data_IF_380367033351
#
_entry.id   IF_380367033351
#
_cell.length_a   1.000
_cell.length_b   1.000
_cell.length_c   1.000
_cell.angle_alpha   90.00
_cell.angle_beta   90.00
_cell.angle_gamma   90.00
#
_symmetry.space_group_name_H-M   'P 1'
#
loop_
_entity.id
_entity.type
_entity.pdbx_description
1 polymer ?
#
# COMPACT_ATOMS: atom_id res chain seq x y z
N UNK A 1 -11.11 27.75 1.97
CA UNK A 1 -11.27 26.61 1.10
C UNK A 1 -9.99 25.55 0.70
N UNK A 2 -10.29 24.74 1.48
CA UNK A 2 -9.46 22.72 0.94
C UNK A 2 -9.96 22.91 -0.49
N UNK A 3 -9.13 23.01 -1.49
CA UNK A 3 -9.28 22.75 -2.60
C UNK A 3 -9.78 21.01 -3.00
N UNK A 4 -10.80 20.21 -3.18
CA UNK A 4 -10.97 19.02 -3.66
C UNK A 4 -9.50 18.60 -4.39
N UNK A 5 -8.50 17.40 -4.41
CA UNK A 5 -7.60 16.44 -4.38
C UNK A 5 -7.71 17.21 -5.94
N UNK A 6 -7.58 16.81 -7.09
CA UNK A 6 -7.29 17.05 -8.58
C UNK A 6 -8.04 15.57 -8.76
N UNK A 7 -8.24 15.10 -9.60
CA UNK A 7 -9.53 13.68 -9.51
C UNK A 7 -8.03 12.75 -10.25
N UNK A 8 -6.97 13.32 -10.23
CA UNK A 8 -5.68 12.53 -11.12
C UNK A 8 -5.05 11.89 -9.78
N UNK A 9 -5.38 12.76 -8.51
CA UNK A 9 -3.96 11.66 -7.55
C UNK A 9 -4.93 10.64 -6.82
N UNK A 10 -5.87 9.98 -7.20
CA UNK A 10 -6.36 8.97 -6.80
C UNK A 10 -6.21 7.83 -7.43
N UNK A 11 -5.82 6.27 -7.14
CA UNK A 11 -6.02 5.09 -8.23
C UNK A 11 -7.36 4.32 -7.79
N UNK A 12 -7.76 3.88 -8.54
CA UNK A 12 -9.11 3.69 -8.35
C UNK A 12 -9.32 1.90 -8.72
N UNK A 13 -10.06 1.19 -8.05
CA UNK A 13 -10.58 -0.23 -8.12
C UNK A 13 -11.88 -0.64 -7.74
N UNK A 14 -11.81 -1.92 -7.87
CA UNK A 14 -13.37 -2.26 -7.53
C UNK A 14 -13.06 -3.10 -6.79
N UNK A 15 -13.61 -3.94 -5.50
CA UNK A 15 -14.39 -5.03 -5.03
C UNK A 15 -15.32 -5.33 -4.93
N UNK A 16 -15.78 -6.65 -4.90
CA UNK A 16 -17.29 -6.91 -4.65
C UNK A 16 -17.42 -7.49 -3.42
N UNK A 17 -17.76 -7.57 -2.80
CA UNK A 17 -18.00 -8.07 -1.29
C UNK A 17 -18.34 -9.53 -1.65
N UNK A 18 -17.79 -10.40 -1.31
CA UNK A 18 -18.14 -11.80 -1.21
C UNK A 18 -18.73 -12.47 -0.19
N UNK A 19 -19.51 -13.58 -0.01
CA UNK A 19 -19.95 -14.29 0.86
C UNK A 19 -19.27 -14.40 2.59
N UNK A 20 -17.52 -14.59 1.98
CA UNK A 20 -16.65 -15.00 3.04
C UNK A 20 -15.97 -13.53 3.57
N UNK A 21 -16.83 -12.80 3.25
CA UNK A 21 -16.32 -11.54 3.79
C UNK A 21 -17.30 -11.00 4.59
N UNK A 22 -18.26 -11.61 5.02
CA UNK A 22 -19.22 -11.05 5.32
C UNK A 22 -19.01 -12.04 7.25
N UNK A 23 -19.47 -11.51 8.09
CA UNK A 23 -19.87 -12.33 9.72
C UNK A 23 -21.30 -12.66 9.88
N UNK A 24 -21.48 -12.99 11.11
CA UNK A 24 -22.86 -13.48 11.40
C UNK A 24 -23.59 -12.19 11.92
N UNK A 25 -23.51 -11.04 10.97
CA UNK A 25 -24.49 -10.14 11.21
C UNK A 25 -24.55 -9.71 9.81
N UNK A 26 -24.37 -10.55 8.83
CA UNK A 26 -24.57 -10.42 7.74
C UNK A 26 -24.19 -9.28 6.61
N UNK A 27 -22.92 -8.44 7.28
CA UNK A 27 -22.39 -7.26 7.20
C UNK A 27 -20.71 -7.69 6.46
N UNK A 28 -20.07 -6.93 6.18
CA UNK A 28 -18.43 -7.14 5.65
C UNK A 28 -18.38 -7.11 7.17
N UNK A 29 -17.24 -7.96 7.52
CA UNK A 29 -16.35 -8.01 8.59
C UNK A 29 -15.05 -6.93 8.67
N UNK A 30 -14.79 -6.80 9.90
CA UNK A 30 -14.22 -5.09 9.94
C UNK A 30 -12.95 -5.54 9.32
N UNK A 31 -12.22 -6.90 9.60
CA UNK A 31 -10.92 -7.28 8.75
C UNK A 31 -10.59 -7.28 6.96
N UNK A 32 -12.22 -7.50 6.83
CA UNK A 32 -12.13 -7.77 4.90
C UNK A 32 -11.52 -6.67 4.64
N UNK A 33 -11.62 -5.48 5.09
CA UNK A 33 -11.08 -3.76 4.70
C UNK A 33 -9.65 -3.81 3.80
N UNK A 34 -8.80 -4.68 5.21
CA UNK A 34 -7.76 -5.00 5.30
C UNK A 34 -6.78 -5.88 4.53
N UNK A 35 -7.71 -6.01 4.01
CA UNK A 35 -7.61 -7.22 2.56
C UNK A 35 -7.52 -6.67 1.22
N UNK A 36 -8.41 -5.85 1.84
CA UNK A 36 -9.35 -5.23 0.10
C UNK A 36 -8.15 -3.59 0.43
N UNK A 37 -7.45 -3.45 1.06
CA UNK A 37 -6.56 -2.55 1.47
C UNK A 37 -5.17 -2.66 0.44
N UNK A 38 -4.99 -4.17 1.21
CA UNK A 38 -3.62 -4.70 0.83
C UNK A 38 -3.46 -5.16 -1.10
N UNK A 39 -4.50 -5.62 -1.27
CA UNK A 39 -4.69 -6.24 -2.81
C UNK A 39 -5.47 -4.48 -3.83
N UNK A 40 -5.45 -3.82 -3.33
CA UNK A 40 -6.12 -2.12 -3.54
C UNK A 40 -4.43 -1.89 -3.59
N UNK A 41 -3.47 -1.76 -2.68
CA UNK A 41 -1.83 -1.12 -2.87
C UNK A 41 -1.39 -2.06 -4.26
N UNK A 42 -1.29 -3.89 -4.04
CA UNK A 42 -0.77 -4.60 -4.87
C UNK A 42 -1.37 -3.75 -6.39
N UNK A 43 -2.41 -3.31 -6.78
CA UNK A 43 -2.62 -3.58 -7.80
C UNK A 43 -2.26 -1.73 -8.22
N UNK A 44 -2.26 -1.23 -7.44
CA UNK A 44 -1.55 0.51 -7.78
C UNK A 44 -0.24 -0.17 -7.71
N UNK A 45 0.53 -0.56 -7.35
CA UNK A 45 1.70 -0.87 -7.57
C UNK A 45 2.17 -1.31 -8.36
N UNK A 46 1.70 -2.56 -9.45
CA UNK A 46 1.80 -3.06 -10.59
C UNK A 46 1.00 -2.06 -11.74
N UNK A 47 0.26 -1.63 -11.82
CA UNK A 47 0.17 -0.49 -12.39
C UNK A 47 0.69 0.84 -12.76
N UNK A 48 1.29 1.18 -11.48
CA UNK A 48 2.82 1.85 -11.64
C UNK A 48 4.14 1.01 -11.89
N UNK A 49 4.35 -0.06 -12.17
CA UNK A 49 5.53 -1.05 -12.87
C UNK A 49 6.32 -1.15 -11.50
N UNK A 50 5.75 -1.52 -10.02
CA UNK A 50 6.49 -1.60 -9.08
C UNK A 50 6.61 -3.39 -8.40
N UNK A 51 7.28 -3.88 -8.07
CA UNK A 51 6.89 -5.40 -7.15
C UNK A 51 7.10 -5.06 -6.39
N UNK A 52 6.30 -5.67 -5.80
CA UNK A 52 6.03 -5.86 -3.99
C UNK A 52 7.15 -6.61 -3.32
N UNK A 53 7.46 -7.99 -4.05
CA UNK A 53 8.49 -8.60 -3.87
C UNK A 53 9.36 -8.26 -5.01
N UNK A 54 10.94 -7.66 -5.16
CA UNK A 54 11.77 -7.44 -5.55
C UNK A 54 12.86 -8.39 -5.60
N UNK A 55 13.46 -9.41 -6.46
CA UNK A 55 14.73 -10.25 -6.41
C UNK A 55 15.86 -9.58 -6.95
N UNK A 56 15.20 -8.58 -7.85
CA UNK A 56 16.44 -7.83 -8.25
C UNK A 56 15.93 -6.16 -8.37
N UNK A 57 16.45 -5.73 -6.99
CA UNK A 57 15.67 -4.30 -6.96
C UNK A 57 16.79 -3.29 -8.05
N UNK A 58 15.72 -1.96 -8.17
CA UNK A 58 16.62 -1.24 -9.29
C UNK A 58 17.84 -0.45 -8.61
N UNK A 59 18.20 -0.81 -7.35
CA UNK A 59 18.88 0.22 -6.91
C UNK A 59 20.13 -0.88 -6.22
N UNK A 60 20.28 -2.09 -6.88
CA UNK A 60 21.13 -3.34 -5.98
C UNK A 60 22.56 -3.33 -5.69
N UNK A 61 22.99 -2.31 -6.73
CA UNK A 61 24.54 -2.15 -6.73
C UNK A 61 24.38 -1.03 -5.69
N UNK A 62 23.43 0.19 -4.95
CA UNK A 62 23.98 0.80 -4.26
C UNK A 62 23.65 0.23 -2.94
N UNK A 63 22.27 -0.85 -2.68
CA UNK A 63 22.40 -1.53 -1.41
C UNK A 63 23.58 -2.60 -1.36
N UNK A 64 24.47 -3.45 -2.34
CA UNK A 64 25.44 -4.21 -2.19
C UNK A 64 26.38 -3.19 -1.91
N UNK A 65 26.50 -1.98 -1.77
CA UNK A 65 27.85 -1.05 -2.02
C UNK A 65 27.47 -0.94 -0.04
N UNK A 66 26.27 -0.43 -0.04
CA UNK A 66 26.02 0.04 1.86
C UNK A 66 26.20 -1.36 2.48
N UNK A 67 26.10 -2.42 2.11
CA UNK A 67 26.11 -3.54 3.13
C UNK A 67 27.69 -4.64 2.65
N UNK A 68 28.23 -3.97 2.02
CA UNK A 68 29.78 -4.37 1.71
C UNK A 68 30.50 -4.99 3.11
N UNK A 69 30.32 -3.86 4.47
CA UNK A 69 30.41 -3.87 5.68
C UNK A 69 29.93 -5.16 6.40
N UNK A 70 28.93 -6.00 5.51
CA UNK A 70 28.12 -6.58 6.48
C UNK A 70 28.20 -8.15 6.48
N UNK A 71 28.24 -9.02 7.09
CA UNK A 71 28.28 -10.23 7.09
C UNK A 71 27.12 -11.12 6.59
N UNK A 72 27.29 -11.89 5.03
CA UNK A 72 26.18 -12.52 4.76
C UNK A 72 25.46 -11.90 3.14
N UNK A 73 26.37 -11.19 2.93
CA UNK A 73 26.16 -10.29 1.63
C UNK A 73 26.60 -11.28 0.24
N UNK A 74 26.39 -12.77 0.15
CA UNK A 74 26.35 -13.47 -0.69
C UNK A 74 25.36 -14.31 -1.86
N UNK A 75 23.87 -13.72 -1.19
CA UNK A 75 22.51 -14.15 -1.43
C UNK A 75 22.32 -13.06 -2.23
N UNK A 76 21.34 -13.72 -3.39
CA UNK A 76 20.34 -12.40 -3.90
C UNK A 76 19.51 -11.77 -3.02
N UNK A 77 19.30 -10.27 -3.43
CA UNK A 77 19.20 -9.54 -2.81
C UNK A 77 17.86 -9.24 -2.86
N UNK A 78 16.89 -9.19 -1.75
CA UNK A 78 14.91 -9.49 -2.23
C UNK A 78 14.81 -8.29 -1.10
N UNK A 79 14.23 -7.59 -1.73
CA UNK A 79 13.29 -6.30 -1.46
C UNK A 79 12.07 -6.36 -1.18
N UNK A 80 11.01 -6.02 0.19
CA UNK A 80 9.31 -5.98 0.46
C UNK A 80 8.86 -5.01 1.39
N UNK A 81 7.94 -4.73 0.96
CA UNK A 81 7.69 -3.60 1.34
C UNK A 81 6.26 -4.08 2.78
N UNK A 82 7.21 -4.48 3.64
CA UNK A 82 6.01 -4.66 5.34
C UNK A 82 5.53 -3.94 5.56
N UNK A 83 4.41 -4.12 6.29
CA UNK A 83 3.27 -2.99 6.60
C UNK A 83 3.57 -2.94 8.25
N UNK A 84 4.03 -1.73 8.56
CA UNK A 84 4.30 -1.49 10.13
C UNK A 84 3.01 -0.88 10.79
N UNK A 85 1.91 -0.31 10.20
CA UNK A 85 0.45 0.33 10.99
C UNK A 85 0.03 -0.22 9.82
N UNK A 86 -1.80 -0.31 10.30
CA UNK A 86 -2.84 -0.55 9.10
C UNK A 86 -3.76 -0.01 10.39
N UNK A 87 -4.73 0.95 10.01
CA UNK A 87 -5.72 1.72 10.57
C UNK A 87 -7.38 1.57 9.77
N UNK A 88 -8.73 1.66 10.06
CA UNK A 88 -9.59 1.59 9.34
C UNK A 88 -10.35 2.82 10.55
N UNK A 89 -11.45 3.61 9.77
CA UNK A 89 -12.73 3.60 10.10
C UNK A 89 -13.95 3.60 9.35
N UNK A 90 -14.74 2.98 10.24
CA UNK A 90 -15.99 2.30 9.07
C UNK A 90 -16.87 3.50 9.01
N UNK A 91 -17.70 3.30 8.22
CA UNK A 91 -18.54 4.74 8.42
C UNK A 91 -20.57 4.41 7.83
N UNK A 92 -20.11 3.36 7.20
CA UNK A 92 -21.39 2.55 6.86
C UNK A 92 -21.13 1.00 6.83
N UNK A 93 -22.09 0.05 6.80
CA UNK A 93 -22.42 -1.12 6.48
C UNK A 93 -22.47 -1.46 4.79
N UNK A 94 -21.42 -2.70 4.77
CA UNK A 94 -21.55 -3.03 3.07
C UNK A 94 -21.88 -4.64 3.61
N UNK A 95 -22.59 -4.85 2.83
CA UNK A 95 -23.25 -6.41 2.43
C UNK A 95 -23.08 -7.20 1.38
N UNK A 96 -23.18 -8.60 1.80
CA UNK A 96 -22.78 -9.85 0.12
C UNK A 96 -23.33 -8.91 -0.78
N UNK A 97 -22.88 -9.10 -2.12
CA UNK A 97 -23.15 -8.63 -3.45
C UNK A 97 -22.79 -6.82 -3.69
N UNK A 98 -22.92 -6.57 -2.79
CA UNK A 98 -22.08 -4.47 -2.91
C UNK A 98 -20.70 -4.63 -3.49
N UNK A 99 -21.04 -3.90 -4.46
CA UNK A 99 -19.68 -3.59 -5.35
C UNK A 99 -19.14 -1.99 -4.60
N UNK A 100 -17.76 -2.17 -4.14
CA UNK A 100 -16.75 -0.73 -3.27
C UNK A 100 -15.96 -0.36 -4.75
N UNK A 101 -16.35 0.74 -4.55
CA UNK A 101 -14.95 1.12 -5.20
C UNK A 101 -14.00 1.88 -4.47
N UNK A 102 -12.68 0.89 -4.18
CA UNK A 102 -11.74 1.35 -3.36
C UNK A 102 -10.50 2.60 -4.09
N UNK A 103 -10.36 3.57 -3.70
CA UNK A 103 -9.41 4.36 -3.36
C UNK A 103 -8.30 4.23 -2.77
N UNK A 104 -7.55 4.14 -3.61
CA UNK A 104 -5.79 4.70 -2.85
C UNK A 104 -4.90 5.68 -3.46
N UNK A 105 -4.32 6.62 -2.68
CA UNK A 105 -3.11 7.46 -2.93
C UNK A 105 -2.43 7.63 -1.41
N UNK A 106 -1.31 8.56 -2.24
CA UNK A 106 -0.07 8.51 -1.25
C UNK A 106 -0.42 9.81 -0.75
N UNK A 107 -0.62 9.71 0.91
CA UNK A 107 -0.53 10.71 1.80
C UNK A 107 0.99 11.59 2.48
N UNK A 108 1.72 10.48 2.56
CA UNK A 108 3.07 11.08 2.96
C UNK A 108 4.28 10.06 2.12
N UNK A 109 5.33 10.34 2.24
CA UNK A 109 6.71 9.86 1.22
C UNK A 109 7.72 10.10 2.29
N UNK A 110 8.18 9.17 3.27
CA UNK A 110 9.49 9.41 4.11
C UNK A 110 10.31 8.92 3.14
N UNK A 111 11.85 8.74 3.66
CA UNK A 111 12.95 8.18 2.78
C UNK A 111 13.29 6.92 2.41
N UNK A 112 12.41 5.89 3.62
CA UNK A 112 12.13 3.99 3.18
C UNK A 112 10.30 3.95 3.56
N UNK A 113 9.95 5.17 4.02
CA UNK A 113 8.44 4.62 4.12
C UNK A 113 7.61 5.27 3.07
N UNK A 114 6.20 5.06 3.04
CA UNK A 114 5.29 5.37 1.94
C UNK A 114 3.69 5.17 3.24
N UNK A 115 3.33 5.93 3.58
CA UNK A 115 1.83 6.47 3.92
C UNK A 115 0.85 6.44 2.76
N UNK A 116 0.21 5.45 2.73
CA UNK A 116 -0.90 4.92 1.90
C UNK A 116 -2.28 5.77 2.69
N UNK A 117 -3.51 6.52 1.73
CA UNK A 117 -4.92 6.48 2.64
C UNK A 117 -5.60 5.83 2.00
N UNK A 118 -6.54 5.47 2.23
CA UNK A 118 -7.52 4.34 1.14
C UNK A 118 -9.24 5.30 1.75
N UNK A 119 -9.91 5.21 0.68
CA UNK A 119 -11.45 5.64 0.83
C UNK A 119 -12.29 4.62 -0.22
N UNK A 120 -13.00 4.09 0.74
CA UNK A 120 -13.96 2.98 0.27
C UNK A 120 -15.20 3.70 0.24
N UNK A 121 -16.45 3.36 -1.34
CA UNK A 121 -17.10 3.60 -1.44
C UNK A 121 -18.04 3.07 -1.90
N UNK A 122 -19.53 2.65 -1.33
CA UNK A 122 -20.54 2.05 -2.25
C UNK A 122 -21.63 3.20 -2.68
N UNK A 123 -21.73 2.90 -4.27
CA UNK A 123 -22.75 3.92 -5.25
C UNK A 123 -22.32 5.43 -4.39
N UNK A 124 -21.10 5.63 -4.51
CA UNK A 124 -20.57 7.26 -4.59
C UNK A 124 -21.00 7.77 -2.75
N UNK A 125 -21.57 6.66 -2.01
CA UNK A 125 -21.35 6.78 -0.65
C UNK A 125 -19.95 6.32 0.22
N UNK A 126 -19.88 7.15 1.16
CA UNK A 126 -18.25 6.66 1.95
C UNK A 126 -19.03 5.58 2.89
N UNK A 127 -17.91 4.34 3.22
CA UNK A 127 -18.20 3.24 3.12
C UNK A 127 -16.93 3.31 5.00
N UNK A 128 -15.42 3.84 4.09
CA UNK A 128 -15.14 3.30 5.42
C UNK A 128 -13.00 4.41 4.37
N UNK A 129 -12.85 4.78 5.70
CA UNK A 129 -11.39 5.19 4.96
C UNK A 129 -10.23 4.91 6.24
N UNK A 130 -9.40 4.35 5.08
CA UNK A 130 -8.12 3.48 5.90
C UNK A 130 -7.05 3.98 5.66
N UNK A 131 -5.76 3.99 6.22
CA UNK A 131 -4.61 4.68 6.55
C UNK A 131 -3.81 2.75 6.73
N UNK A 132 -2.45 3.21 5.64
CA UNK A 132 -1.49 1.69 5.74
C UNK A 132 -0.21 2.58 5.61
N UNK A 133 0.80 2.55 6.64
CA UNK A 133 2.48 2.74 6.47
C UNK A 133 2.96 1.83 6.10
N UNK A 134 3.68 1.16 5.20
CA UNK A 134 4.75 0.32 4.57
C UNK A 134 6.05 1.31 5.13
N UNK A 135 7.19 -0.33 4.68
CA UNK A 135 8.52 0.52 5.03
C UNK A 135 9.33 -0.36 4.11
N UNK A 136 9.42 0.15 2.98
CA UNK A 136 10.98 -0.81 2.05
C UNK A 136 11.64 -0.94 2.58
N UNK A 137 12.22 -2.52 2.44
CA UNK A 137 13.31 -3.20 3.20
C UNK A 137 13.94 -4.31 2.80
N UNK A 138 15.06 -4.65 2.91
CA UNK A 138 15.91 -5.86 2.70
C UNK A 138 15.51 -6.57 3.59
N UNK A 139 15.18 -7.69 2.73
CA UNK A 139 14.53 -8.99 3.63
C UNK A 139 16.15 -9.99 3.78
N UNK A 140 16.18 -10.29 4.94
CA UNK A 140 16.77 -11.28 5.11
C UNK A 140 16.86 -12.83 5.92
N UNK A 141 17.07 -13.65 5.45
CA UNK A 141 16.11 -15.14 6.02
C UNK A 141 17.02 -15.55 7.89
N UNK A 142 16.16 -15.29 8.56
CA UNK A 142 16.14 -15.31 9.91
C UNK A 142 16.75 -14.13 10.61
N UNK A 143 16.79 -13.08 9.86
CA UNK A 143 17.33 -11.49 10.87
C UNK A 143 15.97 -10.74 10.46
N UNK A 144 16.48 -9.06 11.28
CA UNK A 144 14.88 -8.39 10.90
C UNK A 144 15.51 -7.94 9.72
N UNK A 145 14.01 -7.17 9.34
CA UNK A 145 14.22 -6.77 8.06
C UNK A 145 15.34 -5.25 8.26
N UNK A 146 15.47 -4.80 7.34
CA UNK A 146 16.85 -4.05 7.03
C UNK A 146 15.67 -2.88 6.88
N UNK A 147 15.51 -1.92 6.54
CA UNK A 147 14.51 -0.40 5.85
C UNK A 147 15.80 0.41 5.05
N UNK A 148 15.28 0.05 3.78
CA UNK A 148 16.67 0.82 2.98
C UNK A 148 15.89 1.76 2.14
N UNK A 149 16.46 2.97 1.64
CA UNK A 149 15.84 4.19 0.83
C UNK A 149 15.12 3.63 -0.16
N UNK A 150 14.00 4.33 -0.82
CA UNK A 150 13.24 4.13 -1.78
C UNK A 150 13.81 4.93 -2.91
N UNK A 151 14.40 4.34 -4.45
CA UNK A 151 15.12 4.65 -5.25
C UNK A 151 14.46 6.23 -5.88
N UNK A 152 14.72 6.97 -6.53
CA UNK A 152 14.19 7.89 -7.11
C UNK A 152 13.30 7.60 -8.20
N UNK A 153 13.70 6.66 -8.96
CA UNK A 153 13.01 6.18 -10.18
C UNK A 153 11.38 5.49 -9.58
N UNK A 154 11.14 4.68 -8.58
CA UNK A 154 10.36 4.17 -8.04
C UNK A 154 9.42 5.01 -6.81
N UNK A 155 10.02 6.43 -6.19
CA UNK A 155 9.81 7.11 -5.69
C UNK A 155 9.02 8.12 -6.74
N UNK A 156 9.22 9.00 -7.64
CA UNK A 156 8.80 9.50 -9.04
C UNK A 156 7.33 8.62 -9.24
N UNK A 157 7.18 7.58 -9.57
CA UNK A 157 6.45 6.76 -9.58
C UNK A 157 5.19 7.12 -8.76
N UNK A 158 5.39 6.78 -7.28
CA UNK A 158 4.73 6.93 -6.36
C UNK A 158 3.93 8.37 -6.16
N UNK A 159 4.98 9.05 -5.94
CA UNK A 159 4.49 10.42 -5.75
C UNK A 159 3.51 11.13 -7.09
N UNK A 160 3.40 10.65 -8.12
CA UNK A 160 2.49 10.91 -8.88
C UNK A 160 0.96 10.97 -8.52
N UNK A 161 0.70 9.93 -7.38
CA UNK A 161 -0.27 9.95 -6.77
C UNK A 161 -0.59 10.75 -5.23
N UNK A 162 0.69 11.44 -4.66
CA UNK A 162 0.18 12.08 -3.89
C UNK A 162 -0.78 12.87 -3.44
N UNK A 163 -1.60 13.36 -2.83
CA UNK A 163 -2.38 13.99 -2.02
C UNK A 163 -1.68 15.31 -1.79
N UNK A 164 -2.39 16.70 -2.25
CA UNK A 164 -2.33 17.78 -1.61
C UNK A 164 -1.85 17.82 0.12
N UNK A 165 -0.93 18.18 0.34
CA UNK A 165 -0.92 19.04 1.91
C UNK A 165 -1.45 19.70 2.43
N UNK A 166 -2.21 19.72 3.89
CA UNK A 166 -3.11 19.75 4.25
C UNK A 166 -2.56 21.21 4.76
#
# INVERSE_FOLDING_TARGET
MAGEPSSNSWFRCRRIVEFRDTDAAGIAHFSAFFFWMESAEHEFLRELGIRVVDNAPEDEESLRRELASSEGVGRELEVSWPRVSVSADYKAAVRFGDTLDVFIAVAERGTSSITYRFRFENSGNLVAIGTVVVVRCLMRHGMKPLPVKIPAGISERIMAHQLPSE
#
